data_IF_895776065330
#
_entry.id   IF_895776065330
#
_cell.length_a   1.000
_cell.length_b   1.000
_cell.length_c   1.000
_cell.angle_alpha   90.00
_cell.angle_beta   90.00
_cell.angle_gamma   90.00
#
_symmetry.space_group_name_H-M   'P 1'
#
loop_
_entity.id
_entity.type
_entity.pdbx_description
1 polymer ?
#
# COMPACT_ATOMS: atom_id res chain seq x y z
N UNK A 1 -0.84 7.10 15.38
CA UNK A 1 -0.17 7.25 13.73
C UNK A 1 -1.09 6.01 13.23
N UNK A 2 -2.00 5.79 12.07
CA UNK A 2 -2.46 4.82 11.49
C UNK A 2 -1.48 3.82 10.49
N UNK A 3 -0.20 4.47 10.05
CA UNK A 3 0.72 3.58 9.26
C UNK A 3 1.25 2.86 10.01
N UNK A 4 1.38 1.54 9.63
CA UNK A 4 2.49 0.82 10.07
C UNK A 4 3.87 0.51 9.08
N UNK A 5 4.88 0.48 9.41
CA UNK A 5 5.82 0.34 8.49
C UNK A 5 6.27 -1.60 8.90
N UNK A 6 6.09 -2.34 7.67
CA UNK A 6 5.87 -3.47 7.62
C UNK A 6 7.14 -4.23 7.09
N UNK A 7 8.14 -5.56 8.00
CA UNK A 7 9.00 -6.54 7.14
C UNK A 7 8.80 -7.05 6.28
N UNK A 8 9.84 -7.32 5.58
CA UNK A 8 9.39 -8.58 4.51
C UNK A 8 8.94 -9.99 5.08
N UNK A 9 9.26 -10.25 6.14
CA UNK A 9 8.41 -11.30 6.66
C UNK A 9 7.35 -11.40 7.22
N UNK A 10 6.71 -10.17 7.33
CA UNK A 10 4.99 -10.00 7.38
C UNK A 10 4.58 -9.58 5.94
N UNK A 11 5.06 -8.70 5.24
CA UNK A 11 4.44 -9.00 4.00
C UNK A 11 4.53 -9.80 3.18
N UNK A 12 5.13 -11.13 3.42
CA UNK A 12 5.40 -12.45 2.89
C UNK A 12 3.93 -12.90 3.66
N UNK A 13 3.52 -13.13 4.86
CA UNK A 13 2.79 -13.72 6.05
C UNK A 13 1.40 -13.21 5.19
N UNK A 14 1.47 -11.89 4.85
CA UNK A 14 0.02 -11.53 4.76
C UNK A 14 -0.28 -12.04 2.98
N UNK A 15 0.84 -12.12 1.62
CA UNK A 15 0.52 -12.32 0.55
C UNK A 15 0.46 -13.69 0.49
N UNK A 16 0.65 -14.69 1.78
CA UNK A 16 0.80 -15.82 1.41
C UNK A 16 -0.62 -16.63 2.04
N UNK A 17 -1.33 -15.89 2.97
CA UNK A 17 -2.37 -16.33 3.40
C UNK A 17 -2.15 -16.74 4.83
N UNK A 18 -0.93 -16.75 5.72
CA UNK A 18 -0.20 -16.90 6.78
C UNK A 18 -0.94 -15.98 7.90
N UNK A 19 -1.81 -15.04 7.53
CA UNK A 19 -2.53 -13.77 8.86
C UNK A 19 -3.36 -14.48 9.40
N UNK A 20 -3.59 -13.90 10.83
CA UNK A 20 -3.76 -14.20 12.20
C UNK A 20 -5.03 -14.44 11.41
N UNK A 21 -5.82 -13.01 10.88
CA UNK A 21 -7.05 -12.60 10.32
C UNK A 21 -7.62 -12.26 9.01
N UNK A 22 -8.11 -12.55 8.70
CA UNK A 22 -8.98 -11.94 6.94
C UNK A 22 -9.08 -10.66 7.22
N UNK A 23 -8.04 -9.73 6.92
CA UNK A 23 -8.24 -7.84 6.68
C UNK A 23 -8.16 -7.41 5.24
N UNK A 24 -8.67 -5.96 5.37
CA UNK A 24 -8.16 -5.57 4.14
C UNK A 24 -7.30 -4.70 4.67
N UNK A 25 -6.00 -4.25 3.27
CA UNK A 25 -4.95 -3.65 3.94
C UNK A 25 -4.60 -2.26 2.76
N UNK A 26 -4.22 -1.48 3.40
CA UNK A 26 -3.32 -0.48 1.97
C UNK A 26 -2.10 -0.58 2.35
N UNK A 27 -1.50 -0.48 1.03
CA UNK A 27 -0.09 -0.99 1.08
C UNK A 27 0.61 -0.18 0.29
N UNK A 28 1.46 1.12 0.82
CA UNK A 28 2.37 1.83 -0.23
C UNK A 28 3.53 0.78 0.09
N UNK A 29 4.37 1.34 -1.17
CA UNK A 29 5.57 0.54 -1.73
C UNK A 29 6.57 2.26 -1.60
N UNK A 30 7.87 2.14 -1.33
CA UNK A 30 8.31 3.13 -1.57
C UNK A 30 10.12 3.36 -1.30
N UNK A 31 10.98 3.84 -1.35
CA UNK A 31 11.99 3.78 -1.27
C UNK A 31 13.06 4.58 -0.72
N UNK A 32 14.42 4.61 0.24
CA UNK A 32 14.99 5.49 0.70
C UNK A 32 15.29 6.93 0.10
N UNK A 33 15.63 6.57 -1.29
CA UNK A 33 15.95 7.28 -2.25
C UNK A 33 14.40 8.43 -2.71
N UNK A 34 13.43 8.38 -2.39
CA UNK A 34 12.21 8.43 -3.41
C UNK A 34 11.31 9.59 -2.95
N UNK A 35 11.82 11.00 -3.82
CA UNK A 35 11.62 11.84 -3.34
C UNK A 35 10.09 12.55 -2.83
N UNK A 36 9.18 11.79 -3.87
CA UNK A 36 7.98 11.84 -4.51
C UNK A 36 7.24 11.05 -3.11
N UNK A 37 7.89 9.80 -2.66
CA UNK A 37 7.47 9.05 -1.55
C UNK A 37 7.44 9.50 -0.54
N UNK A 38 8.71 10.56 -0.23
CA UNK A 38 8.76 11.38 1.03
C UNK A 38 7.68 11.96 1.22
N UNK A 39 7.73 12.93 0.46
CA UNK A 39 6.42 13.99 0.10
C UNK A 39 4.93 13.72 0.51
N UNK A 40 4.79 12.02 -0.19
CA UNK A 40 3.33 11.69 0.08
C UNK A 40 3.03 11.00 1.28
N UNK A 41 4.24 10.40 2.26
CA UNK A 41 4.21 10.04 3.21
C UNK A 41 2.98 10.92 4.41
N UNK A 42 3.35 12.55 4.29
CA UNK A 42 2.32 12.85 5.05
C UNK A 42 0.77 12.83 4.69
N UNK A 43 0.76 12.91 3.73
CA UNK A 43 -0.92 13.07 3.05
C UNK A 43 -1.37 11.41 3.06
N UNK A 44 -0.43 10.40 3.33
CA UNK A 44 -0.91 9.01 3.59
C UNK A 44 -1.01 8.96 4.82
N UNK A 45 -0.45 9.50 5.80
CA UNK A 45 -1.00 9.44 6.94
C UNK A 45 -2.18 10.23 7.41
N UNK A 46 -2.48 11.16 7.06
CA UNK A 46 -3.75 11.49 7.21
C UNK A 46 -4.35 11.31 6.35
N UNK A 47 -4.62 10.40 5.68
CA UNK A 47 -5.59 9.72 4.82
C UNK A 47 -6.16 8.19 5.27
N UNK A 48 -4.96 7.50 6.19
CA UNK A 48 -5.17 6.96 7.21
C UNK A 48 -5.75 7.52 8.02
N UNK A 49 -5.81 8.52 8.81
CA UNK A 49 -6.21 8.70 10.22
C UNK A 49 -7.65 9.18 9.89
N UNK A 50 -8.03 9.09 8.73
CA UNK A 50 -9.72 9.43 8.37
C UNK A 50 -10.31 8.36 9.11
N UNK A 51 -11.68 9.03 9.55
CA UNK A 51 -12.84 8.00 10.20
C UNK A 51 -13.39 6.83 9.21
N UNK A 52 -13.40 6.97 8.36
CA UNK A 52 -14.30 6.50 7.37
C UNK A 52 -12.88 5.17 6.59
N UNK A 53 -11.86 5.04 7.11
CA UNK A 53 -10.74 4.03 6.91
C UNK A 53 -10.41 3.44 8.13
N UNK A 54 -11.08 3.89 9.39
CA UNK A 54 -10.97 2.91 10.13
C UNK A 54 -10.72 1.52 11.09
N UNK A 55 -11.36 1.13 9.93
CA UNK A 55 -11.20 -0.41 9.88
C UNK A 55 -10.51 -1.68 9.00
N UNK A 56 -9.46 -0.52 8.54
CA UNK A 56 -8.50 -0.31 7.14
C UNK A 56 -7.26 -0.35 8.04
N UNK A 57 -6.20 -1.70 7.69
CA UNK A 57 -5.08 -1.63 7.87
C UNK A 57 -4.08 -0.75 6.83
N UNK A 58 -3.59 0.78 7.34
CA UNK A 58 -2.40 0.91 6.86
C UNK A 58 -0.86 0.84 6.99
N UNK A 59 -0.17 -0.13 6.23
CA UNK A 59 0.57 -0.29 5.74
C UNK A 59 1.84 0.65 4.92
N UNK A 60 3.23 0.30 5.10
CA UNK A 60 4.04 1.09 4.69
C UNK A 60 5.25 -0.39 4.33
N UNK A 61 6.24 -0.21 2.67
CA UNK A 61 6.65 -1.25 2.87
C UNK A 61 8.51 -0.69 2.30
N UNK A 62 9.28 -1.10 2.36
CA UNK A 62 10.34 -0.48 1.77
C UNK A 62 10.74 -1.07 0.64
N UNK A 63 11.04 -0.85 -0.65
CA UNK A 63 11.44 -2.30 -1.74
C UNK A 63 13.38 -2.46 -1.76
N UNK A 64 13.34 -1.66 -0.63
CA UNK A 64 15.31 -1.44 -0.95
C UNK A 64 15.22 -2.18 0.24
N UNK A 65 14.38 -3.47 1.10
CA UNK A 65 14.73 -4.76 2.20
C UNK A 65 13.91 -6.31 1.51
N UNK A 66 13.92 -5.70 0.13
CA UNK A 66 13.13 -6.85 -1.07
C UNK A 66 13.13 -6.23 -2.50
N UNK A 67 14.33 -6.25 -2.95
CA UNK A 67 14.52 -5.62 -4.18
C UNK A 67 14.04 -6.37 -5.65
N UNK A 68 13.31 -7.51 -4.82
CA UNK A 68 12.45 -8.30 -6.04
C UNK A 68 11.22 -8.75 -6.26
N UNK A 69 10.38 -7.77 -4.94
CA UNK A 69 9.10 -7.11 -5.09
C UNK A 69 8.47 -6.83 -6.05
N UNK A 70 8.93 -5.50 -6.69
CA UNK A 70 8.59 -4.98 -7.79
C UNK A 70 8.04 -6.20 -8.75
N UNK A 71 8.91 -6.92 -9.31
CA UNK A 71 8.54 -8.21 -9.89
C UNK A 71 8.09 -9.24 -9.70
N UNK A 72 7.82 -9.75 -8.34
CA UNK A 72 6.72 -10.76 -7.77
C UNK A 72 5.42 -9.79 -7.97
N UNK A 73 5.32 -8.37 -7.64
CA UNK A 73 3.54 -8.13 -8.11
C UNK A 73 3.45 -7.58 -8.88
N UNK A 74 4.47 -7.19 -9.85
CA UNK A 74 4.46 -6.94 -11.48
C UNK A 74 3.83 -5.41 -11.03
N UNK A 75 4.65 -4.45 -10.62
CA UNK A 75 4.42 -3.16 -10.56
C UNK A 75 6.44 -2.67 -10.96
N UNK A 76 5.80 -1.10 -11.24
CA UNK A 76 7.32 -0.85 -11.65
C UNK A 76 7.29 0.68 -11.12
N UNK A 77 8.40 0.65 -9.76
CA UNK A 77 8.46 1.96 -9.31
C UNK A 77 7.80 1.98 -8.39
N UNK A 78 8.23 3.75 -7.59
CA UNK A 78 7.65 4.26 -6.32
C UNK A 78 7.30 5.24 -6.49
N UNK A 79 6.27 5.89 -5.95
CA UNK A 79 5.01 5.08 -4.72
C UNK A 79 4.39 4.74 -5.88
N UNK A 80 4.31 3.17 -4.82
CA UNK A 80 2.76 2.69 -5.40
C UNK A 80 2.40 2.19 -4.53
N UNK A 81 1.00 2.19 -4.25
CA UNK A 81 -0.21 1.76 -3.86
C UNK A 81 -1.13 0.60 -4.43
N UNK A 82 -1.51 -0.23 -3.16
CA UNK A 82 -1.83 -1.50 -3.04
C UNK A 82 -3.51 -1.28 -2.09
N UNK A 83 -4.63 -2.35 -2.68
CA UNK A 83 -5.30 -2.80 -1.42
C UNK A 83 -5.37 -3.98 -1.83
N UNK A 84 -4.85 -4.56 -0.43
CA UNK A 84 -4.79 -5.97 -0.73
C UNK A 84 -5.74 -6.26 0.72
N UNK A 85 -6.24 -7.86 -0.17
CA UNK A 85 -7.62 -8.22 0.78
C UNK A 85 -6.95 -9.74 1.33
N UNK A 86 -6.46 -9.53 2.60
CA UNK A 86 -5.84 -10.59 2.72
C UNK A 86 -6.64 -11.65 3.55
N UNK A 87 -6.30 -13.38 3.40
CA UNK A 87 -6.96 -14.66 3.88
C UNK A 87 -6.13 -14.88 5.04
N UNK A 88 -6.45 -15.93 5.45
CA UNK A 88 -5.91 -17.25 6.10
C UNK A 88 -6.25 -18.69 5.55
N UNK A 89 -5.60 -19.41 6.23
CA UNK A 89 -5.61 -20.88 5.54
C UNK A 89 -4.76 -20.98 4.27
N UNK A 90 -3.36 -20.37 4.21
CA UNK A 90 -2.84 -20.32 2.68
C UNK A 90 -3.30 -20.12 1.86
N UNK A 91 -4.53 -18.94 2.09
CA UNK A 91 -4.86 -18.62 0.91
C UNK A 91 -4.63 -17.40 0.11
N UNK A 92 -3.67 -16.97 -0.56
CA UNK A 92 -2.99 -15.64 -0.89
C UNK A 92 -3.84 -14.82 -1.17
N UNK A 93 -3.63 -13.75 -1.20
CA UNK A 93 -4.16 -12.36 -0.85
C UNK A 93 -4.68 -11.75 -2.22
N UNK A 94 -5.31 -11.12 -2.02
CA UNK A 94 -6.16 -10.76 -3.23
C UNK A 94 -5.42 -9.23 -3.57
N UNK A 95 -4.76 -8.84 -4.68
CA UNK A 95 -4.43 -7.70 -5.07
C UNK A 95 -4.60 -6.66 -6.00
N UNK A 96 -5.04 -5.38 -5.34
CA UNK A 96 -5.47 -4.50 -6.97
C UNK A 96 -4.43 -3.21 -6.95
N UNK A 97 -3.87 -2.91 -8.32
CA UNK A 97 -3.40 -1.89 -7.78
C UNK A 97 -3.80 -0.64 -8.35
N UNK A 98 -2.91 0.47 -7.51
CA UNK A 98 -3.74 1.85 -8.17
C UNK A 98 -2.82 2.27 -9.34
N UNK A 99 -3.57 2.53 -10.41
CA UNK A 99 -3.12 2.64 -11.98
C UNK A 99 -2.22 3.86 -11.51
N UNK A 100 -0.99 4.05 -12.71
CA UNK A 100 -0.28 5.63 -12.82
C UNK A 100 -1.59 6.66 -13.51
N UNK A 101 -1.13 7.67 -12.51
CA UNK A 101 -1.70 8.88 -12.69
C UNK A 101 -1.99 9.41 -14.36
N UNK A 102 -2.72 9.27 -15.10
CA UNK A 102 -2.74 10.65 -16.31
C UNK A 102 -1.94 11.57 -16.17
N UNK A 103 -2.51 12.61 -14.93
CA UNK A 103 -1.62 13.62 -14.77
C UNK A 103 -0.81 13.42 -13.39
N UNK A 104 0.37 13.06 -13.72
CA UNK A 104 1.24 12.94 -12.49
C UNK A 104 1.24 14.14 -11.85
N UNK A 105 1.41 14.24 -10.33
CA UNK A 105 1.47 15.43 -9.39
C UNK A 105 2.93 15.40 -9.41
N UNK A 106 3.62 16.26 -9.61
CA UNK A 106 5.42 16.56 -9.42
C UNK A 106 6.01 16.73 -8.41
N UNK A 107 4.88 16.58 -6.76
CA UNK A 107 5.69 16.24 -5.71
C UNK A 107 5.26 15.00 -4.88
N UNK A 108 3.93 14.51 -5.27
CA UNK A 108 3.77 13.30 -4.54
C UNK A 108 3.01 12.16 -5.37
N UNK A 109 3.77 12.12 -7.01
CA UNK A 109 2.85 11.33 -7.83
C UNK A 109 1.33 11.13 -7.94
N UNK A 110 0.86 10.66 -7.18
CA UNK A 110 -0.63 10.20 -6.99
C UNK A 110 -1.32 12.00 -6.23
N UNK A 111 -2.42 12.09 -6.53
CA UNK A 111 -3.30 12.75 -6.04
C UNK A 111 -3.92 12.58 -4.94
N UNK A 112 -3.91 12.92 -3.80
CA UNK A 112 -4.68 12.49 -2.62
C UNK A 112 -6.20 12.56 -2.98
N UNK A 113 -7.25 12.68 -3.56
CA UNK A 113 -8.48 12.24 -4.21
C UNK A 113 -8.11 11.12 -4.91
N UNK A 114 -7.56 10.87 -5.74
CA UNK A 114 -6.97 9.87 -6.63
C UNK A 114 -6.78 8.18 -5.46
N UNK A 115 -6.19 8.76 -4.58
CA UNK A 115 -5.77 7.70 -3.62
C UNK A 115 -7.14 7.18 -2.90
N UNK A 116 -7.90 8.40 -2.36
CA UNK A 116 -9.46 8.11 -1.78
C UNK A 116 -10.16 7.74 -2.62
N UNK A 117 -10.13 7.76 -3.68
CA UNK A 117 -11.46 7.42 -4.85
C UNK A 117 -10.79 5.79 -5.20
N UNK A 118 -9.90 5.52 -4.89
CA UNK A 118 -9.20 3.87 -5.09
C UNK A 118 -9.42 3.02 -4.03
N UNK A 119 -9.63 4.04 -2.51
CA UNK A 119 -9.36 3.02 -1.78
C UNK A 119 -11.14 2.92 -1.35
N UNK A 120 -12.12 4.06 -1.92
CA UNK A 120 -13.48 3.65 -1.85
C UNK A 120 -13.44 2.69 -2.43
N UNK A 121 -13.18 2.73 -3.61
CA UNK A 121 -13.54 1.31 -4.50
C UNK A 121 -13.29 0.71 -4.47
N UNK A 122 -11.82 0.24 -4.07
CA UNK A 122 -11.50 -1.31 -3.78
C UNK A 122 -11.92 -1.91 -2.23
N UNK A 123 -11.32 -1.00 -1.63
CA UNK A 123 -11.64 -1.48 0.03
C UNK A 123 -12.89 -1.35 1.09
N UNK A 124 -13.88 -0.26 0.36
CA UNK A 124 -15.20 -0.38 1.22
C UNK A 124 -16.28 -1.02 0.09
#
# INVERSE_FOLDING_TARGET
MSVTRISRESLNDILAGNAREAATCVLKFYSNSCHMCQSLHEYYIHISDNEKYKDLHFFAFNVDDDPEIEASLNFKGVPTIFVVHSHIGNRPATLRLLPDPEDPNEVTWYKVRDIKAFIDKEAL
#
